data_IF_224267830658
#
_entry.id   IF_224267830658
#
_cell.length_a   1.000
_cell.length_b   1.000
_cell.length_c   1.000
_cell.angle_alpha   90.00
_cell.angle_beta   90.00
_cell.angle_gamma   90.00
#
_symmetry.space_group_name_H-M   'P 1'
#
loop_
_entity.id
_entity.type
_entity.pdbx_description
1 polymer ?
#
# COMPACT_ATOMS: atom_id res chain seq x y z
N UNK A 1 -1.06 2.01 -11.70
CA UNK A 1 -1.42 0.44 -11.83
C UNK A 1 -0.57 -0.29 -11.34
N UNK A 2 0.84 0.08 -11.80
CA UNK A 2 2.18 -1.02 -11.19
C UNK A 2 1.93 -0.93 -9.89
N UNK A 3 2.16 0.01 -8.95
CA UNK A 3 2.06 -0.24 -7.47
C UNK A 3 1.32 -1.12 -7.07
N UNK A 4 -0.14 -1.11 -7.05
CA UNK A 4 -0.89 -1.78 -6.91
C UNK A 4 -0.93 -3.47 -6.86
N UNK A 5 -0.17 -3.60 -8.34
CA UNK A 5 0.22 -5.42 -8.62
C UNK A 5 1.14 -5.75 -7.86
N UNK A 6 2.15 -4.57 -7.53
CA UNK A 6 3.47 -4.49 -6.19
C UNK A 6 3.35 -5.22 -5.00
N UNK A 7 1.97 -4.45 -5.08
CA UNK A 7 1.24 -4.73 -3.03
C UNK A 7 0.60 -6.02 -3.21
N UNK A 8 0.26 -6.75 -4.14
CA UNK A 8 -0.54 -8.01 -4.49
C UNK A 8 -2.14 -7.64 -4.41
N UNK A 9 -2.26 -6.46 -4.71
CA UNK A 9 -3.74 -5.71 -4.67
C UNK A 9 -4.57 -6.31 -5.71
N UNK A 10 -4.24 -6.57 -6.55
CA UNK A 10 -4.87 -7.53 -7.64
C UNK A 10 -5.69 -8.16 -7.91
N UNK A 11 -5.86 -9.40 -6.82
CA UNK A 11 -6.96 -10.73 -6.37
C UNK A 11 -8.17 -9.76 -5.19
N UNK A 12 -7.61 -8.47 -5.15
CA UNK A 12 -8.81 -7.69 -4.51
C UNK A 12 -9.53 -6.68 -5.26
N UNK A 13 -9.11 -6.13 -6.39
CA UNK A 13 -10.31 -5.35 -7.18
C UNK A 13 -11.33 -5.01 -6.73
N UNK A 14 -11.72 -5.99 -6.89
CA UNK A 14 -13.47 -6.78 -7.36
C UNK A 14 -14.02 -6.63 -5.59
N UNK A 15 -12.93 -6.66 -4.56
CA UNK A 15 -13.77 -6.35 -3.22
C UNK A 15 -13.80 -5.13 -2.48
N UNK A 16 -15.28 -5.52 -1.87
CA UNK A 16 -15.26 -4.17 -1.29
C UNK A 16 -13.84 -4.15 0.05
N UNK A 17 -14.19 -2.29 0.13
CA UNK A 17 -12.66 -2.11 1.39
C UNK A 17 -13.19 -2.86 2.67
N UNK A 18 -14.51 -2.68 3.26
CA UNK A 18 -14.87 -3.64 4.23
C UNK A 18 -14.58 -5.36 4.10
N UNK A 19 -14.08 -5.97 3.14
CA UNK A 19 -14.13 -6.81 3.02
C UNK A 19 -12.44 -7.86 3.09
N UNK A 20 -11.77 -6.70 2.88
CA UNK A 20 -10.28 -7.00 2.94
C UNK A 20 -9.76 -7.13 4.53
N UNK A 21 -9.10 -7.99 4.50
CA UNK A 21 -7.64 -8.25 5.37
C UNK A 21 -7.39 -6.27 5.86
N UNK A 22 -6.91 -6.42 7.51
CA UNK A 22 -6.45 -5.23 7.89
C UNK A 22 -4.89 -5.15 7.15
N UNK A 23 -4.00 -6.29 6.68
CA UNK A 23 -2.99 -5.45 5.86
C UNK A 23 -3.09 -5.15 4.39
N UNK A 24 -4.04 -5.85 3.89
CA UNK A 24 -4.78 -5.29 2.58
C UNK A 24 -5.44 -4.29 2.67
N UNK A 25 -5.85 -3.48 3.48
CA UNK A 25 -6.41 -2.08 3.42
C UNK A 25 -5.28 -1.23 3.32
N UNK A 26 -4.66 -1.50 4.85
CA UNK A 26 -2.65 -0.97 4.52
C UNK A 26 -2.17 -0.83 3.15
N UNK A 27 -2.40 -1.98 2.64
CA UNK A 27 -1.93 -2.03 1.30
C UNK A 27 -2.45 -0.30 0.47
N UNK A 28 -3.79 -0.75 0.41
CA UNK A 28 -4.91 0.16 -0.26
C UNK A 28 -4.49 1.76 0.04
N UNK A 29 -3.76 2.05 1.10
CA UNK A 29 -3.70 3.54 1.72
C UNK A 29 -2.18 3.86 1.17
N UNK A 30 -0.96 2.49 1.23
CA UNK A 30 0.43 2.69 1.00
C UNK A 30 0.17 3.20 -0.60
N UNK A 31 -0.63 2.32 -1.61
CA UNK A 31 -0.99 2.77 -3.06
C UNK A 31 -1.51 3.93 -2.69
N UNK A 32 -2.92 4.58 -2.36
CA UNK A 32 -3.73 6.03 -2.13
C UNK A 32 -2.50 7.35 -1.76
N UNK A 33 -1.53 6.73 -1.11
CA UNK A 33 -0.71 8.04 -0.58
C UNK A 33 0.66 7.83 -2.10
N UNK A 34 0.64 7.48 -2.48
CA UNK A 34 1.58 7.46 -4.03
C UNK A 34 1.06 8.31 -4.80
N UNK A 35 -0.48 8.25 -4.97
CA UNK A 35 -1.36 8.95 -6.13
C UNK A 35 -0.72 10.02 -6.47
N UNK A 36 -1.04 11.00 -7.58
CA UNK A 36 -0.96 12.12 -7.89
C UNK A 36 1.33 12.60 -7.41
N UNK A 37 2.02 11.62 -7.61
CA UNK A 37 3.44 11.86 -7.09
C UNK A 37 3.48 13.07 -6.25
N UNK A 38 2.79 13.06 -4.74
CA UNK A 38 3.15 14.17 -3.97
C UNK A 38 4.29 14.51 -3.52
N UNK A 39 4.56 15.56 -3.29
CA UNK A 39 5.99 16.10 -3.08
C UNK A 39 6.36 15.49 -1.44
N UNK A 40 5.15 15.47 -0.66
CA UNK A 40 5.75 15.12 0.93
C UNK A 40 4.45 13.89 1.34
N UNK A 41 4.60 12.86 1.95
CA UNK A 41 3.77 12.13 2.91
C UNK A 41 4.49 11.91 4.21
N UNK A 42 3.46 12.19 5.23
CA UNK A 42 2.80 12.06 6.29
C UNK A 42 2.31 10.91 7.16
N UNK A 43 3.26 9.80 7.08
CA UNK A 43 2.90 8.73 7.88
C UNK A 43 3.08 7.65 9.48
N UNK A 44 2.50 7.84 10.45
CA UNK A 44 2.12 7.05 11.33
C UNK A 44 2.30 5.92 11.50
N UNK A 45 3.45 4.90 11.61
CA UNK A 45 3.30 3.34 11.77
C UNK A 45 3.35 2.92 10.08
N UNK A 46 4.16 3.14 9.03
CA UNK A 46 3.32 2.93 7.82
C UNK A 46 4.69 1.39 7.10
N UNK A 47 4.67 0.73 7.88
CA UNK A 47 5.06 -0.69 7.99
C UNK A 47 4.57 -1.83 8.61
N UNK A 48 3.47 -0.92 9.49
CA UNK A 48 2.79 -1.82 10.47
C UNK A 48 2.24 -2.54 9.76
N UNK A 49 2.12 -3.93 10.51
CA UNK A 49 1.37 -5.30 9.97
C UNK A 49 1.12 -4.90 8.22
N UNK A 50 1.96 -4.86 7.56
CA UNK A 50 2.65 -5.05 6.47
C UNK A 50 3.22 -6.51 6.41
N UNK A 51 3.26 -6.94 5.45
CA UNK A 51 3.73 -8.50 4.99
C UNK A 51 5.23 -8.00 4.51
N UNK A 52 6.34 -8.65 4.60
CA UNK A 52 7.69 -8.43 4.01
C UNK A 52 7.73 -7.40 2.60
N UNK A 53 7.06 -8.57 2.17
CA UNK A 53 7.00 -8.00 0.40
C UNK A 53 6.21 -6.51 0.43
N UNK A 54 5.35 -5.96 1.04
CA UNK A 54 5.05 -4.75 0.87
C UNK A 54 6.01 -4.04 2.07
N UNK A 55 6.50 -4.65 2.86
CA UNK A 55 7.35 -3.00 3.38
C UNK A 55 8.68 -3.13 2.27
N UNK A 56 8.33 -4.06 1.61
CA UNK A 56 9.98 -3.62 0.73
C UNK A 56 9.78 -2.81 -0.36
N UNK A 57 8.77 -2.80 -0.80
CA UNK A 57 7.62 -1.98 -1.77
C UNK A 57 7.70 -0.73 -1.48
N UNK A 58 7.43 -0.59 -0.04
CA UNK A 58 7.12 0.73 0.69
C UNK A 58 8.35 1.43 1.04
N UNK A 59 9.44 0.85 1.16
CA UNK A 59 10.53 1.20 1.26
C UNK A 59 10.76 1.66 -0.13
N UNK A 60 11.01 1.04 -1.33
CA UNK A 60 11.34 1.66 -2.72
C UNK A 60 10.28 2.61 -2.82
N UNK A 61 8.87 2.24 -2.86
CA UNK A 61 8.53 4.06 -3.23
C UNK A 61 8.70 5.11 -2.64
N UNK A 62 8.55 5.07 -1.57
CA UNK A 62 9.20 6.35 -0.49
C UNK A 62 10.68 6.32 -0.08
N UNK A 63 11.60 5.72 -0.55
CA UNK A 63 13.25 5.95 -0.41
C UNK A 63 13.23 5.78 0.72
N UNK A 64 12.95 4.85 1.92
CA UNK A 64 12.86 4.67 3.41
C UNK A 64 14.27 4.03 3.74
#
# INVERSE_FOLDING_TARGET
MDLAMRLGLEPHLEKRFEQMSTGTRRKVFVAAAAIGNPAVVVADGPSQGLDAQARDVLAETFRL
#
